data_IF_613604428404
#
_entry.id   IF_613604428404
#
_cell.length_a   1.000
_cell.length_b   1.000
_cell.length_c   1.000
_cell.angle_alpha   90.00
_cell.angle_beta   90.00
_cell.angle_gamma   90.00
#
_symmetry.space_group_name_H-M   'P 1'
#
loop_
_entity.id
_entity.type
_entity.pdbx_description
1 polymer ?
#
# COMPACT_ATOMS: atom_id res chain seq x y z
N UNK A 1 -40.22 55.18 -48.74
CA UNK A 1 -39.89 56.64 -49.03
C UNK A 1 -39.12 57.19 -49.13
N UNK A 2 -37.83 57.67 -49.93
CA UNK A 2 -36.79 58.38 -50.13
C UNK A 2 -37.21 59.78 -49.59
N UNK A 3 -35.77 60.57 -49.26
CA UNK A 3 -35.51 61.91 -48.83
C UNK A 3 -35.40 62.43 -47.81
N UNK A 4 -34.43 62.69 -46.95
CA UNK A 4 -33.40 63.37 -47.80
C UNK A 4 -31.98 63.56 -47.01
N UNK A 5 -31.02 64.17 -47.57
CA UNK A 5 -29.73 64.40 -47.08
C UNK A 5 -29.88 66.02 -47.13
N UNK A 6 -28.99 66.51 -45.72
CA UNK A 6 -28.41 67.73 -45.83
C UNK A 6 -26.90 67.90 -45.39
N UNK A 7 -26.44 68.32 -46.48
CA UNK A 7 -24.85 68.79 -46.46
C UNK A 7 -24.44 69.97 -46.08
N UNK A 8 -24.25 70.39 -44.55
CA UNK A 8 -23.67 71.72 -44.18
C UNK A 8 -22.21 71.74 -44.59
N UNK A 9 -21.94 72.46 -45.21
CA UNK A 9 -20.81 72.62 -46.49
C UNK A 9 -20.11 74.13 -45.40
N UNK A 10 -19.10 74.30 -44.82
CA UNK A 10 -18.21 74.81 -44.98
C UNK A 10 -16.84 74.68 -44.02
N UNK A 11 -15.57 74.62 -44.09
CA UNK A 11 -15.15 75.53 -45.26
C UNK A 11 -13.40 75.25 -45.23
N UNK A 12 -13.10 75.23 -46.33
CA UNK A 12 -11.43 74.75 -46.60
C UNK A 12 -10.48 76.26 -46.40
N UNK A 13 -9.65 76.10 -45.29
CA UNK A 13 -9.03 76.91 -45.44
C UNK A 13 -7.21 75.83 -45.29
N UNK A 14 -6.43 76.09 -46.70
CA UNK A 14 -5.59 75.16 -46.92
C UNK A 14 -4.23 76.25 -45.90
N UNK A 15 -3.18 75.33 -46.52
CA UNK A 15 -1.61 75.87 -46.28
C UNK A 15 -1.01 76.07 -45.41
N UNK A 16 -0.05 75.07 -44.77
CA UNK A 16 1.20 74.68 -44.92
C UNK A 16 1.90 73.67 -44.14
N UNK A 17 2.73 73.42 -44.84
CA UNK A 17 3.83 72.27 -44.87
C UNK A 17 4.71 72.57 -43.77
N UNK A 18 4.80 72.38 -42.65
CA UNK A 18 5.97 72.29 -41.88
C UNK A 18 6.18 70.57 -41.36
N UNK A 19 7.12 70.20 -42.06
CA UNK A 19 7.99 68.69 -42.18
C UNK A 19 8.92 69.46 -40.95
N UNK A 20 8.50 69.22 -39.74
CA UNK A 20 9.47 68.68 -38.37
C UNK A 20 9.09 67.70 -38.07
N UNK A 21 9.84 66.67 -38.07
CA UNK A 21 10.01 65.05 -37.64
C UNK A 21 9.99 65.00 -35.89
N UNK A 22 9.07 64.63 -35.51
CA UNK A 22 9.04 64.16 -34.08
C UNK A 22 8.46 62.54 -34.03
N UNK A 23 9.31 61.54 -33.89
CA UNK A 23 9.12 60.14 -33.72
C UNK A 23 7.53 59.69 -33.36
N UNK A 24 6.89 59.05 -33.96
CA UNK A 24 6.19 58.03 -33.38
C UNK A 24 6.46 57.51 -31.96
N UNK A 25 6.18 58.53 -31.00
CA UNK A 25 6.17 57.66 -29.59
C UNK A 25 4.56 57.30 -29.98
N UNK A 26 5.08 55.77 -29.87
CA UNK A 26 4.48 54.38 -29.75
C UNK A 26 3.40 55.05 -28.08
N UNK A 27 2.02 55.16 -28.24
CA UNK A 27 1.15 55.20 -26.69
C UNK A 27 1.19 53.31 -26.59
N UNK A 28 2.66 53.16 -26.03
CA UNK A 28 2.76 52.19 -25.16
C UNK A 28 2.01 53.02 -24.24
N UNK A 29 0.86 52.37 -23.88
CA UNK A 29 -0.37 52.39 -22.92
C UNK A 29 0.17 52.34 -21.55
N UNK A 30 0.40 52.90 -20.81
CA UNK A 30 0.64 52.81 -19.12
C UNK A 30 -0.48 51.32 -18.69
N UNK A 31 -1.13 51.18 -19.18
CA UNK A 31 -1.91 49.46 -19.21
C UNK A 31 -0.74 48.59 -19.44
N UNK A 32 -0.22 48.61 -20.55
CA UNK A 32 0.20 47.38 -20.90
C UNK A 32 1.94 47.41 -20.39
N UNK A 33 2.53 48.46 -19.04
CA UNK A 33 3.56 48.38 -18.60
C UNK A 33 2.74 47.59 -17.30
N UNK A 34 1.90 48.14 -16.61
CA UNK A 34 1.16 47.93 -15.25
C UNK A 34 0.93 46.46 -15.46
N UNK A 35 0.38 45.62 -16.56
CA UNK A 35 0.05 44.01 -16.57
C UNK A 35 1.32 43.64 -16.72
N UNK A 36 2.48 43.93 -17.54
CA UNK A 36 3.92 43.43 -17.37
C UNK A 36 4.29 42.96 -16.11
N UNK A 37 4.27 44.01 -15.31
CA UNK A 37 4.87 44.38 -13.96
C UNK A 37 4.28 43.47 -12.98
N UNK A 38 2.87 43.46 -13.56
CA UNK A 38 2.02 42.76 -12.48
C UNK A 38 2.24 40.59 -12.80
N UNK A 39 2.45 40.51 -13.98
CA UNK A 39 2.77 39.18 -14.49
C UNK A 39 4.16 38.87 -13.88
N UNK A 40 4.93 39.88 -14.03
CA UNK A 40 6.11 39.53 -13.56
C UNK A 40 6.44 39.47 -11.95
N UNK A 41 5.46 40.25 -11.39
CA UNK A 41 5.70 39.87 -9.70
C UNK A 41 4.84 38.48 -9.44
N UNK A 42 3.40 38.03 -10.03
CA UNK A 42 3.53 36.81 -9.96
C UNK A 42 4.25 35.36 -10.21
N UNK A 43 4.80 36.04 -10.97
CA UNK A 43 5.88 34.98 -11.64
C UNK A 43 7.15 34.77 -10.55
N UNK A 44 7.78 35.77 -10.52
CA UNK A 44 8.58 35.98 -9.04
C UNK A 44 8.12 34.82 -7.46
N UNK A 45 6.88 34.96 -7.55
CA UNK A 45 6.16 34.30 -6.12
C UNK A 45 5.78 33.24 -6.42
N UNK A 46 5.40 32.78 -8.00
CA UNK A 46 5.35 31.29 -8.21
C UNK A 46 6.90 30.86 -7.80
N UNK A 47 8.02 31.36 -8.66
CA UNK A 47 9.28 30.55 -8.58
C UNK A 47 9.70 30.72 -6.41
N UNK A 48 8.82 31.65 -5.95
CA UNK A 48 9.19 31.73 -4.39
C UNK A 48 8.55 30.60 -3.79
N UNK A 49 7.57 30.50 -4.17
CA UNK A 49 7.11 29.22 -3.53
C UNK A 49 7.13 27.50 -3.93
N UNK A 50 7.60 27.40 -5.28
CA UNK A 50 8.45 26.26 -5.54
C UNK A 50 9.55 26.48 -4.96
N UNK A 51 10.45 27.06 -4.80
CA UNK A 51 11.57 26.96 -3.90
C UNK A 51 11.59 26.91 -2.60
N UNK A 52 10.94 27.17 -1.57
CA UNK A 52 10.50 27.00 -0.37
C UNK A 52 10.16 26.16 -0.54
N UNK A 53 8.49 25.12 -1.08
CA UNK A 53 8.38 23.79 -1.04
C UNK A 53 9.23 22.83 -1.39
N UNK A 54 10.29 22.89 -2.22
CA UNK A 54 11.34 22.00 -2.97
C UNK A 54 12.63 22.37 -1.61
N UNK A 55 12.40 23.37 -0.51
CA UNK A 55 13.35 23.12 0.55
C UNK A 55 13.19 22.62 1.93
N UNK A 56 11.65 22.61 1.85
CA UNK A 56 11.07 22.08 2.64
C UNK A 56 10.90 20.25 2.49
N UNK A 57 10.78 19.86 1.23
CA UNK A 57 10.84 18.27 0.71
C UNK A 57 11.77 17.80 0.57
N UNK A 58 13.17 18.46 0.83
CA UNK A 58 14.75 18.36 0.55
C UNK A 58 14.69 18.02 2.16
N UNK A 59 14.05 18.64 3.37
CA UNK A 59 14.23 18.52 5.29
C UNK A 59 13.17 17.39 5.00
N UNK A 60 12.09 16.93 4.65
CA UNK A 60 11.59 15.88 4.90
C UNK A 60 10.11 16.49 5.50
N UNK A 61 9.97 17.66 5.33
CA UNK A 61 8.88 19.01 5.95
C UNK A 61 7.49 18.30 4.91
N UNK A 62 6.83 17.19 4.78
CA UNK A 62 6.43 17.05 3.18
C UNK A 62 4.91 17.44 3.01
N UNK A 63 4.10 17.54 4.60
CA UNK A 63 2.86 18.47 4.24
C UNK A 63 3.00 20.01 4.34
N UNK A 64 4.38 20.40 4.77
CA UNK A 64 4.48 22.05 4.64
C UNK A 64 5.13 22.24 3.07
N UNK A 65 5.68 20.89 2.76
CA UNK A 65 6.28 21.36 1.17
C UNK A 65 4.94 20.83 0.06
N UNK A 66 4.49 20.52 0.27
CA UNK A 66 2.64 20.34 -0.52
C UNK A 66 2.27 21.83 -0.23
N UNK A 67 1.46 22.33 1.01
CA UNK A 67 1.03 23.49 1.27
C UNK A 67 2.02 24.61 0.51
N UNK A 68 3.34 24.68 0.24
CA UNK A 68 4.02 25.60 -0.53
C UNK A 68 3.43 25.37 -1.76
N UNK A 69 4.06 24.03 -2.81
CA UNK A 69 3.58 23.87 -4.01
C UNK A 69 1.80 24.07 -4.54
N UNK A 70 0.74 24.00 -3.38
CA UNK A 70 -0.23 24.22 -3.71
C UNK A 70 -1.01 25.69 -4.03
N UNK A 71 -0.08 26.34 -3.19
CA UNK A 71 0.22 28.15 -3.56
C UNK A 71 0.85 28.62 -4.60
N UNK A 72 1.85 27.59 -4.85
CA UNK A 72 2.56 27.56 -6.22
C UNK A 72 1.44 28.04 -7.64
N UNK A 73 0.67 26.82 -7.48
CA UNK A 73 -0.06 26.21 -8.35
C UNK A 73 -1.38 27.52 -8.16
N UNK A 74 -1.72 27.73 -6.94
CA UNK A 74 -2.97 28.93 -6.94
C UNK A 74 -3.03 30.18 -8.04
N UNK A 75 -1.34 30.44 -7.80
CA UNK A 75 -1.17 31.93 -8.52
C UNK A 75 -1.39 31.51 -9.75
N UNK A 76 -1.51 30.68 -10.74
CA UNK A 76 -2.25 30.48 -11.80
C UNK A 76 -2.45 28.72 -12.05
N UNK A 77 -3.60 28.33 -11.59
CA UNK A 77 -3.83 26.89 -11.93
C UNK A 77 -3.72 26.51 -13.76
N UNK A 78 -3.06 27.27 -14.74
CA UNK A 78 -3.50 27.04 -16.11
C UNK A 78 -1.97 26.57 -16.13
N UNK A 79 -1.33 27.07 -15.06
CA UNK A 79 0.02 26.49 -15.92
C UNK A 79 0.71 25.26 -15.81
N UNK A 80 0.96 24.37 -16.43
CA UNK A 80 0.96 23.39 -17.04
C UNK A 80 2.81 23.01 -16.40
N UNK A 81 3.47 23.89 -16.46
CA UNK A 81 4.80 23.70 -16.02
C UNK A 81 5.31 23.72 -14.92
N UNK A 82 4.26 24.69 -14.17
CA UNK A 82 4.51 24.26 -12.75
C UNK A 82 4.21 22.86 -12.18
N UNK A 83 2.95 22.46 -12.87
CA UNK A 83 2.42 21.10 -11.99
C UNK A 83 3.57 20.29 -12.54
N UNK A 84 3.86 19.94 -13.58
CA UNK A 84 5.32 19.22 -14.00
C UNK A 84 6.56 19.32 -13.48
N UNK A 85 6.95 20.32 -12.90
CA UNK A 85 7.99 21.07 -12.32
C UNK A 85 7.60 19.99 -10.66
N UNK A 86 6.64 20.03 -9.91
CA UNK A 86 6.21 20.21 -8.73
C UNK A 86 6.09 18.33 -8.22
N UNK A 87 5.69 17.80 -9.78
CA UNK A 87 5.80 16.30 -9.70
C UNK A 87 7.21 15.47 -9.62
N UNK A 88 7.79 16.63 -10.61
CA UNK A 88 8.99 15.84 -10.78
C UNK A 88 9.60 15.81 -9.86
N UNK A 89 9.64 16.92 -8.72
CA UNK A 89 10.48 16.76 -7.42
C UNK A 89 10.10 16.25 -6.64
N UNK A 90 8.98 15.37 -6.28
CA UNK A 90 8.12 14.39 -5.77
C UNK A 90 8.90 12.89 -6.33
N UNK A 91 8.80 12.62 -7.59
CA UNK A 91 9.48 11.96 -8.05
C UNK A 91 11.07 11.47 -7.79
N UNK A 92 11.76 12.89 -7.78
CA UNK A 92 13.01 12.79 -7.38
C UNK A 92 13.09 12.04 -5.76
N UNK A 93 12.45 12.28 -5.43
CA UNK A 93 12.51 12.22 -4.15
C UNK A 93 12.34 10.45 -3.20
N UNK A 94 11.12 10.07 -4.69
CA UNK A 94 10.67 8.59 -4.68
C UNK A 94 9.10 8.36 -3.65
N UNK A 95 8.50 9.83 -4.07
CA UNK A 95 7.43 10.21 -2.94
C UNK A 95 6.14 9.48 -4.19
N UNK A 96 5.97 9.05 -5.15
CA UNK A 96 5.28 8.82 -5.53
C UNK A 96 3.50 8.93 -5.40
N UNK A 97 3.16 8.43 -4.12
CA UNK A 97 1.65 9.07 -3.73
C UNK A 97 1.49 11.01 -4.05
N UNK A 98 2.38 11.41 -3.42
CA UNK A 98 2.15 12.77 -3.65
C UNK A 98 2.89 13.30 -4.97
N UNK A 99 3.77 12.95 -5.75
CA UNK A 99 3.68 12.99 -7.58
C UNK A 99 2.04 12.79 -8.04
N UNK A 100 1.75 11.76 -7.61
CA UNK A 100 0.71 10.99 -7.87
C UNK A 100 -0.79 11.85 -8.01
N UNK A 101 -0.73 12.86 -6.42
CA UNK A 101 -2.09 14.08 -6.31
C UNK A 101 -1.70 14.84 -7.04
N UNK A 102 -0.27 15.53 -7.22
CA UNK A 102 -0.27 16.77 -7.79
C UNK A 102 -0.80 16.37 -9.62
N UNK A 103 -0.71 15.32 -9.99
CA UNK A 103 -1.11 14.84 -11.77
C UNK A 103 -2.55 15.37 -11.35
N UNK A 104 -3.13 14.42 -10.97
CA UNK A 104 -4.64 14.42 -10.64
C UNK A 104 -5.42 15.87 -10.07
N UNK A 105 -4.51 16.78 -9.58
CA UNK A 105 -4.51 17.83 -9.30
C UNK A 105 -4.57 18.69 -10.91
N UNK A 106 -4.06 18.11 -11.44
CA UNK A 106 -3.87 18.95 -12.84
C UNK A 106 -4.74 18.60 -14.02
N UNK A 107 -5.20 17.82 -13.38
CA UNK A 107 -6.78 17.25 -14.17
C UNK A 107 -7.78 17.84 -14.00
N UNK A 108 -7.97 17.97 -12.63
CA UNK A 108 -8.74 19.12 -12.18
C UNK A 108 -8.88 19.96 -11.99
N UNK A 109 -7.99 20.49 -12.55
CA UNK A 109 -7.89 22.13 -13.34
C UNK A 109 -7.82 22.17 -14.67
N UNK A 110 -8.38 21.25 -15.42
CA UNK A 110 -8.64 21.06 -16.81
C UNK A 110 -7.20 20.96 -17.77
N UNK A 111 -5.68 21.35 -16.82
CA UNK A 111 -4.80 21.36 -17.70
C UNK A 111 -4.28 19.80 -18.12
N UNK A 112 -4.04 20.38 -19.95
CA UNK A 112 -3.74 18.89 -19.95
C UNK A 112 -3.82 17.15 -19.79
N UNK A 113 -5.25 17.37 -19.97
CA UNK A 113 -6.16 16.70 -19.34
C UNK A 113 -5.60 15.16 -19.90
N UNK A 114 -5.80 14.89 -21.31
CA UNK A 114 -5.83 13.27 -22.33
C UNK A 114 -3.92 13.03 -21.51
N UNK A 115 -3.03 13.80 -21.44
CA UNK A 115 -1.60 13.13 -21.43
C UNK A 115 -1.75 12.94 -19.74
N UNK A 116 -2.19 14.14 -18.89
CA UNK A 116 -2.43 13.88 -17.48
C UNK A 116 -3.08 12.53 -17.28
N UNK A 117 -4.06 12.28 -18.09
CA UNK A 117 -4.66 11.01 -17.69
C UNK A 117 -4.35 9.56 -17.74
N UNK A 118 -3.17 9.36 -19.19
CA UNK A 118 -2.31 8.31 -19.76
C UNK A 118 -1.27 8.70 -18.55
N UNK A 119 -0.77 9.65 -17.75
CA UNK A 119 0.57 9.32 -16.52
C UNK A 119 0.05 8.58 -15.35
N UNK A 120 -1.22 9.51 -15.41
CA UNK A 120 -2.05 9.46 -14.00
C UNK A 120 -2.35 7.41 -14.02
N UNK A 121 -2.90 7.16 -15.20
CA UNK A 121 -2.84 5.34 -15.41
C UNK A 121 -1.39 4.89 -14.96
N UNK A 122 -0.65 4.99 -15.89
CA UNK A 122 0.71 4.27 -15.72
C UNK A 122 1.68 4.67 -14.25
N UNK A 123 1.31 5.42 -13.28
CA UNK A 123 1.60 5.67 -12.03
C UNK A 123 0.89 4.95 -11.06
N UNK A 124 -0.40 4.32 -11.26
CA UNK A 124 -1.74 3.39 -10.64
C UNK A 124 -1.39 2.29 -11.06
N UNK A 125 -0.66 2.11 -12.18
CA UNK A 125 -0.71 0.99 -12.15
C UNK A 125 1.24 0.30 -11.90
N UNK A 126 1.98 0.79 -11.36
CA UNK A 126 2.88 0.71 -10.75
C UNK A 126 2.70 0.56 -8.61
N UNK A 127 1.13 1.13 -8.44
CA UNK A 127 0.91 0.43 -7.29
C UNK A 127 0.87 -0.60 -6.77
N UNK A 128 1.60 -1.15 -5.89
CA UNK A 128 1.51 -2.37 -5.36
C UNK A 128 -0.09 -2.53 -4.38
N UNK A 129 -1.20 -3.36 -4.52
CA UNK A 129 -1.74 -3.61 -3.75
C UNK A 129 -1.48 -4.21 -2.32
N UNK A 130 -2.19 -3.92 -1.52
CA UNK A 130 -1.93 -4.62 0.18
C UNK A 130 -2.58 -5.53 0.43
N UNK A 131 -1.58 -6.61 0.61
CA UNK A 131 -2.09 -8.41 1.07
C UNK A 131 -2.28 -8.17 2.39
N UNK A 132 -3.41 -8.67 3.04
CA UNK A 132 -3.59 -9.06 4.52
C UNK A 132 -3.62 -10.70 4.59
N UNK A 133 -3.54 -10.81 5.41
CA UNK A 133 -4.17 -12.20 5.55
C UNK A 133 -4.22 -13.03 7.11
N UNK A 134 -6.11 -13.04 7.26
CA UNK A 134 -6.25 -13.48 8.78
C UNK A 134 -7.24 -14.80 8.63
N UNK A 135 -7.28 -14.76 9.90
CA UNK A 135 -7.92 -16.58 9.83
C UNK A 135 -9.08 -16.46 11.38
N UNK A 136 -10.21 -16.59 10.91
CA UNK A 136 -11.32 -17.27 12.10
C UNK A 136 -11.90 -18.49 11.85
N UNK A 137 -12.50 -19.30 13.18
CA UNK A 137 -13.10 -20.67 13.03
C UNK A 137 -14.84 -20.54 12.25
N UNK A 138 -14.93 -21.32 11.78
CA UNK A 138 -16.42 -21.87 11.51
C UNK A 138 -17.13 -20.71 12.06
N UNK A 139 -18.70 -20.44 11.70
CA UNK A 139 -19.44 -20.08 12.40
C UNK A 139 -19.04 -19.04 13.83
N UNK A 140 -17.93 -18.55 13.78
CA UNK A 140 -17.60 -17.64 14.63
C UNK A 140 -17.25 -16.13 13.78
N UNK A 141 -18.42 -15.02 14.48
CA UNK A 141 -18.00 -14.05 14.02
C UNK A 141 -16.77 -12.90 13.25
N UNK A 142 -16.59 -12.38 12.32
CA UNK A 142 -15.15 -11.66 12.07
C UNK A 142 -15.64 -10.22 11.04
N UNK A 143 -14.81 -9.45 12.14
CA UNK A 143 -15.17 -7.83 11.39
C UNK A 143 -13.80 -7.46 10.70
N UNK A 144 -13.86 -7.21 9.40
CA UNK A 144 -13.26 -6.84 8.18
C UNK A 144 -12.49 -5.43 8.99
N UNK A 145 -11.04 -5.22 9.05
CA UNK A 145 -10.71 -3.97 9.78
C UNK A 145 -10.74 -3.22 9.11
N UNK A 146 -11.05 -2.05 9.81
CA UNK A 146 -11.32 -0.25 9.38
C UNK A 146 -10.38 0.49 8.72
N UNK A 147 -9.13 -0.37 9.20
CA UNK A 147 -7.64 0.47 8.71
C UNK A 147 -6.42 -0.73 9.30
N UNK A 148 -5.70 -0.31 7.89
CA UNK A 148 -4.36 -1.34 7.56
C UNK A 148 -3.36 -0.55 7.87
N UNK A 149 -2.14 -1.28 7.85
CA UNK A 149 -0.73 -0.26 7.50
C UNK A 149 -0.92 -0.90 5.99
N UNK A 150 -0.36 0.33 4.99
CA UNK A 150 0.09 0.43 3.60
C UNK A 150 1.08 0.97 3.52
N UNK A 151 2.37 0.55 2.30
CA UNK A 151 2.71 0.77 1.83
C UNK A 151 2.35 2.26 1.36
N UNK A 152 2.98 3.91 1.90
CA UNK A 152 2.60 4.99 1.34
C UNK A 152 3.65 6.28 1.28
N UNK A 153 4.57 6.44 -0.12
CA UNK A 153 5.66 7.01 -0.49
C UNK A 153 6.72 6.61 0.36
N UNK A 154 7.00 5.07 0.42
CA UNK A 154 8.15 4.39 1.03
C UNK A 154 7.59 3.72 2.71
N UNK A 155 6.91 4.71 3.20
CA UNK A 155 6.33 4.40 4.52
C UNK A 155 5.49 3.39 4.96
N UNK A 156 5.29 2.85 5.79
CA UNK A 156 4.39 2.15 6.29
C UNK A 156 3.37 3.02 7.18
N UNK A 157 2.01 3.53 6.67
CA UNK A 157 1.41 4.56 7.49
C UNK A 157 -0.06 3.68 7.57
N UNK A 158 -0.87 3.74 8.61
CA UNK A 158 -2.00 2.96 8.90
C UNK A 158 -3.14 4.28 8.27
N UNK A 159 -3.65 3.16 7.77
CA UNK A 159 -4.79 3.68 6.56
C UNK A 159 -6.22 3.44 6.72
N UNK A 160 -7.20 4.00 6.77
CA UNK A 160 -8.30 4.15 6.36
C UNK A 160 -8.85 3.33 4.96
N UNK A 161 -9.38 1.87 5.36
CA UNK A 161 -10.03 1.10 4.15
C UNK A 161 -11.35 0.69 4.08
N UNK A 162 -12.01 1.17 2.57
CA UNK A 162 -13.21 0.44 2.30
C UNK A 162 -13.52 -0.63 1.48
N UNK A 163 -14.40 -1.51 2.19
CA UNK A 163 -14.34 -2.73 1.97
C UNK A 163 -15.28 -2.70 1.01
N UNK A 164 -15.19 -3.38 -0.25
CA UNK A 164 -16.46 -3.40 -1.51
C UNK A 164 -17.76 -4.44 -0.55
N UNK A 165 -16.81 -5.10 0.09
CA UNK A 165 -17.88 -6.32 0.73
C UNK A 165 -17.76 -6.35 1.88
N UNK A 166 -18.44 -6.25 2.81
CA UNK A 166 -18.57 -5.94 4.60
C UNK A 166 -18.99 -7.32 5.28
N UNK A 167 -20.29 -8.04 4.42
CA UNK A 167 -21.23 -9.20 4.77
C UNK A 167 -19.57 -10.57 4.86
N UNK A 168 -19.61 -10.80 6.20
CA UNK A 168 -18.58 -11.69 6.16
C UNK A 168 -19.47 -13.06 6.67
N UNK A 169 -19.52 -14.55 5.82
CA UNK A 169 -20.05 -15.26 6.14
C UNK A 169 -19.17 -16.25 6.56
N UNK A 170 -18.91 -16.62 7.34
CA UNK A 170 -17.91 -18.00 8.32
C UNK A 170 -18.34 -19.25 8.61
N UNK A 171 -19.58 -19.47 7.51
CA UNK A 171 -20.81 -20.98 7.88
C UNK A 171 -19.76 -21.90 6.90
N UNK A 172 -18.93 -21.62 6.06
CA UNK A 172 -18.33 -22.68 5.35
C UNK A 172 -16.51 -22.62 5.58
N UNK A 173 -16.02 -23.63 5.75
CA UNK A 173 -15.09 -23.12 6.01
C UNK A 173 -14.14 -23.52 4.61
N UNK A 174 -12.78 -22.39 4.36
CA UNK A 174 -12.29 -22.30 2.97
C UNK A 174 -11.67 -20.88 3.04
N UNK A 175 -10.94 -20.55 2.03
CA UNK A 175 -10.32 -19.16 1.96
C UNK A 175 -11.28 -17.88 1.09
N UNK A 176 -11.82 -16.92 2.22
CA UNK A 176 -12.81 -16.11 0.92
C UNK A 176 -11.55 -14.50 0.59
N UNK A 177 -11.92 -14.07 -0.32
CA UNK A 177 -11.21 -13.05 -0.62
C UNK A 177 -12.07 -11.86 -0.69
N UNK A 178 -11.54 -10.42 0.05
CA UNK A 178 -12.19 -9.58 0.47
C UNK A 178 -11.37 -8.63 -0.47
N UNK A 179 -11.78 -7.62 -0.68
CA UNK A 179 -11.29 -6.36 -1.78
C UNK A 179 -11.92 -5.24 -1.40
N UNK A 180 -10.71 -4.20 -1.11
CA UNK A 180 -10.75 -2.89 -0.60
C UNK A 180 -9.97 -2.00 -1.27
N UNK A 181 -10.54 -0.79 -0.61
CA UNK A 181 -10.08 0.84 -1.65
C UNK A 181 -9.61 1.41 -0.18
N UNK A 182 -8.47 2.10 -0.71
CA UNK A 182 -7.58 3.22 0.22
C UNK A 182 -8.13 4.15 -0.51
N UNK A 183 -8.72 5.14 -0.64
CA UNK A 183 -9.69 6.02 -0.70
C UNK A 183 -8.33 6.88 -1.07
N UNK A 184 -8.02 7.50 0.20
CA UNK A 184 -7.31 9.09 -0.36
C UNK A 184 -6.01 8.78 -1.00
N UNK A 185 -5.91 7.72 -1.77
CA UNK A 185 -4.23 7.33 -1.92
C UNK A 185 -4.62 6.44 -3.51
N UNK A 186 -6.29 5.89 -3.73
CA UNK A 186 -6.24 5.60 -4.72
C UNK A 186 -5.68 4.44 -5.19
N UNK A 187 -5.15 3.60 -3.92
CA UNK A 187 -5.27 2.32 -3.76
C UNK A 187 -6.04 0.80 -3.23
N UNK A 188 -5.82 -0.31 -3.66
CA UNK A 188 -6.14 -1.40 -3.44
C UNK A 188 -5.46 -2.20 -2.26
N UNK A 189 -6.78 -3.12 -1.83
CA UNK A 189 -6.05 -3.83 -0.58
C UNK A 189 -6.87 -4.78 -0.76
N UNK A 190 -6.54 -5.95 -0.10
CA UNK A 190 -6.88 -7.85 -0.64
C UNK A 190 -6.65 -8.30 1.30
N UNK A 191 -7.55 -8.73 1.39
CA UNK A 191 -8.19 -9.68 2.60
C UNK A 191 -8.09 -11.05 2.23
N UNK A 192 -7.46 -12.20 2.40
CA UNK A 192 -7.38 -13.54 2.48
C UNK A 192 -8.03 -13.82 3.55
N UNK A 193 -9.18 -13.99 3.58
CA UNK A 193 -9.38 -14.55 5.16
C UNK A 193 -9.80 -16.32 5.26
N UNK A 194 -9.01 -16.83 6.06
CA UNK A 194 -9.06 -18.16 6.21
C UNK A 194 -10.05 -18.97 7.36
N UNK A 195 -11.09 -19.50 6.66
CA UNK A 195 -12.08 -20.19 7.73
C UNK A 195 -11.76 -21.33 7.68
N UNK A 196 -11.36 -21.85 9.11
CA UNK A 196 -11.02 -22.93 9.76
C UNK A 196 -12.28 -23.41 10.09
N UNK A 197 -11.87 -24.88 9.50
CA UNK A 197 -13.04 -25.97 10.30
C UNK A 197 -12.87 -25.84 12.20
N UNK A 198 -13.86 -26.19 12.77
CA UNK A 198 -13.93 -26.41 14.35
C UNK A 198 -13.51 -27.94 14.29
N UNK A 199 -13.14 -28.68 15.14
CA UNK A 199 -13.17 -30.01 15.32
C UNK A 199 -13.65 -30.45 16.13
N UNK A 200 -14.80 -30.95 16.09
CA UNK A 200 -15.89 -31.59 17.02
C UNK A 200 -15.27 -32.59 17.81
N UNK A 201 -15.12 -31.83 19.43
CA UNK A 201 -14.62 -32.76 20.05
C UNK A 201 -15.10 -33.99 20.06
N UNK A 202 -14.29 -35.04 19.28
CA UNK A 202 -14.65 -36.48 19.31
C UNK A 202 -14.39 -37.06 20.78
N UNK A 203 -14.23 -36.74 21.86
CA UNK A 203 -13.80 -37.08 23.32
C UNK A 203 -15.12 -36.64 23.92
N UNK A 204 -16.20 -36.72 23.78
CA UNK A 204 -17.98 -37.44 24.88
C UNK A 204 -18.05 -38.34 24.63
N UNK A 205 -18.02 -39.90 24.39
CA UNK A 205 -18.11 -41.53 23.94
C UNK A 205 -16.88 -42.03 24.74
N UNK A 206 -16.65 -42.15 26.01
CA UNK A 206 -15.95 -43.16 26.88
C UNK A 206 -16.23 -42.69 28.13
N UNK A 207 -17.27 -42.51 29.02
CA UNK A 207 -17.39 -42.96 30.18
C UNK A 207 -17.58 -44.64 30.32
N UNK A 208 -16.37 -45.31 30.55
CA UNK A 208 -16.24 -46.53 30.83
C UNK A 208 -15.82 -46.42 31.54
N UNK A 209 -17.05 -46.47 33.70
CA UNK A 209 -16.40 -47.31 34.33
C UNK A 209 -15.28 -48.19 34.46
N UNK A 210 -14.07 -48.05 34.56
CA UNK A 210 -13.14 -49.57 35.77
C UNK A 210 -12.23 -48.86 36.43
N UNK A 211 -12.60 -48.43 38.19
CA UNK A 211 -11.60 -48.52 39.03
C UNK A 211 -10.25 -49.24 38.89
N UNK A 212 -9.29 -49.04 39.51
CA UNK A 212 -8.10 -49.87 39.56
C UNK A 212 -7.01 -49.29 40.13
N UNK A 213 -6.91 -49.85 41.36
CA UNK A 213 -5.94 -49.22 42.22
C UNK A 213 -4.49 -48.84 41.92
N UNK A 214 -4.35 -47.96 42.82
CA UNK A 214 -2.70 -47.51 42.86
C UNK A 214 -1.88 -49.06 43.94
N UNK A 215 -1.34 -49.59 43.41
CA UNK A 215 -0.32 -50.00 43.99
C UNK A 215 1.46 -50.44 43.32
N UNK A 216 2.03 -49.99 43.96
CA UNK A 216 3.43 -50.17 43.56
C UNK A 216 4.34 -51.53 43.02
N UNK A 217 5.13 -51.43 41.91
CA UNK A 217 6.42 -51.61 42.29
C UNK A 217 7.24 -51.82 40.94
N UNK A 218 9.20 -51.69 41.00
CA UNK A 218 9.93 -51.82 40.12
C UNK A 218 10.23 -52.76 39.33
N UNK A 219 10.64 -52.42 38.02
CA UNK A 219 12.14 -53.09 37.55
C UNK A 219 12.22 -53.21 35.57
N UNK A 220 13.12 -52.38 35.68
CA UNK A 220 14.10 -53.03 34.20
C UNK A 220 13.59 -52.99 32.64
N UNK A 221 14.42 -52.54 32.25
CA UNK A 221 14.66 -53.16 30.62
C UNK A 221 14.23 -53.17 29.14
N UNK A 222 14.37 -51.90 28.38
CA UNK A 222 14.41 -52.41 26.87
C UNK A 222 14.60 -53.80 26.47
N UNK A 223 14.18 -54.60 25.65
CA UNK A 223 13.79 -54.41 24.53
C UNK A 223 13.02 -54.91 23.62
N UNK A 224 13.33 -53.92 22.07
CA UNK A 224 13.26 -54.40 20.81
C UNK A 224 12.94 -55.81 20.37
N UNK A 225 10.98 -55.63 19.17
CA UNK A 225 11.45 -56.57 18.29
C UNK A 225 10.02 -56.34 17.86
N UNK A 226 10.03 -56.88 16.49
CA UNK A 226 10.63 -56.56 14.97
C UNK A 226 9.84 -56.34 14.02
N UNK A 227 9.78 -55.47 12.69
CA UNK A 227 9.84 -55.55 11.29
C UNK A 227 8.88 -56.72 11.23
N UNK A 228 8.14 -55.98 9.74
CA UNK A 228 8.49 -56.50 8.69
C UNK A 228 7.98 -55.55 7.13
N UNK A 229 9.39 -54.77 6.41
CA UNK A 229 9.92 -55.15 5.48
C UNK A 229 9.07 -55.86 4.02
N UNK A 230 9.30 -54.40 3.40
CA UNK A 230 9.91 -55.13 2.07
C UNK A 230 10.04 -53.66 0.85
N UNK A 231 10.81 -53.14 0.55
CA UNK A 231 12.25 -53.28 -0.39
C UNK A 231 11.84 -53.18 -1.73
N UNK A 232 12.74 -51.79 -2.31
CA UNK A 232 13.16 -51.84 -3.71
C UNK A 232 12.73 -50.45 -4.39
N UNK A 233 14.29 -49.87 -4.79
CA UNK A 233 15.44 -50.07 -4.93
C UNK A 233 15.52 -48.71 -6.10
N UNK A 234 17.03 -47.78 -5.92
CA UNK A 234 17.50 -47.27 -6.87
C UNK A 234 16.96 -45.45 -7.94
N UNK A 235 17.79 -44.80 -6.68
CA UNK A 235 19.02 -44.52 -7.50
C UNK A 235 19.03 -43.52 -9.15
N UNK A 236 19.75 -42.25 -9.35
CA UNK A 236 20.63 -41.63 -10.03
C UNK A 236 19.35 -41.04 -11.49
N UNK A 237 20.05 -39.28 -11.84
CA UNK A 237 20.67 -38.27 -12.48
C UNK A 237 20.19 -37.32 -12.38
N UNK A 238 20.68 -36.25 -12.36
CA UNK A 238 20.97 -34.85 -12.87
C UNK A 238 20.49 -34.35 -14.13
N UNK A 239 19.60 -33.33 -14.63
CA UNK A 239 20.21 -32.45 -15.25
C UNK A 239 19.11 -31.22 -15.70
N UNK A 240 19.03 -30.53 -15.91
CA UNK A 240 18.54 -29.15 -16.31
C UNK A 240 16.93 -29.17 -17.05
N UNK A 241 16.14 -28.03 -16.75
CA UNK A 241 15.20 -27.17 -17.80
C UNK A 241 13.76 -27.49 -17.61
N UNK A 242 13.16 -26.02 -17.43
CA UNK A 242 11.97 -25.53 -17.88
C UNK A 242 10.58 -26.49 -17.86
N UNK A 243 9.57 -25.69 -17.31
CA UNK A 243 7.93 -25.31 -17.11
C UNK A 243 6.79 -26.70 -16.97
N UNK A 244 6.33 -26.35 -16.03
CA UNK A 244 5.00 -26.36 -15.81
C UNK A 244 4.44 -26.95 -14.97
N UNK A 245 3.95 -27.58 -13.95
CA UNK A 245 2.21 -27.98 -13.55
C UNK A 245 2.20 -29.45 -12.93
N UNK A 246 2.18 -29.26 -12.09
CA UNK A 246 1.35 -30.49 -11.44
C UNK A 246 1.17 -29.59 -9.51
N UNK A 247 -0.24 -29.26 -9.13
CA UNK A 247 -0.29 -29.35 -7.98
C UNK A 247 0.01 -30.26 -7.14
N UNK A 248 0.93 -30.37 -5.96
CA UNK A 248 0.95 -30.64 -4.81
C UNK A 248 1.36 -29.65 -3.54
N UNK A 249 0.68 -29.92 -2.38
CA UNK A 249 0.23 -28.87 -1.24
C UNK A 249 1.99 -28.46 -0.91
N UNK A 250 2.40 -27.38 -0.91
CA UNK A 250 3.71 -27.15 -0.89
C UNK A 250 3.62 -26.33 0.87
N UNK A 251 3.53 -26.68 1.64
CA UNK A 251 3.71 -26.20 2.85
C UNK A 251 4.20 -24.41 2.96
N UNK A 252 3.44 -23.54 3.05
CA UNK A 252 3.55 -22.25 2.59
C UNK A 252 3.32 -21.58 4.25
N UNK A 253 3.50 -20.03 4.52
CA UNK A 253 3.84 -19.22 5.58
C UNK A 253 2.41 -19.08 6.75
N UNK A 254 1.31 -19.36 6.09
CA UNK A 254 0.11 -19.29 6.22
C UNK A 254 -0.21 -20.53 7.40
N UNK A 255 0.30 -21.75 6.45
CA UNK A 255 0.23 -22.72 7.79
C UNK A 255 0.90 -23.19 8.74
N UNK A 256 2.28 -22.23 8.35
CA UNK A 256 3.41 -22.35 9.57
C UNK A 256 2.66 -21.32 10.34
N UNK A 257 2.34 -20.11 10.74
CA UNK A 257 1.92 -19.52 11.50
C UNK A 257 0.59 -19.88 12.61
N UNK A 258 -0.24 -21.34 11.11
CA UNK A 258 -0.85 -21.57 12.11
C UNK A 258 -0.65 -22.87 13.26
N UNK A 259 0.41 -23.66 13.17
CA UNK A 259 1.01 -24.25 13.76
C UNK A 259 1.62 -23.84 15.21
N UNK A 260 2.00 -22.21 14.74
CA UNK A 260 2.71 -21.55 15.63
C UNK A 260 1.62 -20.99 16.76
N UNK A 261 0.24 -21.05 16.22
CA UNK A 261 -0.67 -20.76 16.85
C UNK A 261 -1.15 -21.86 17.89
N UNK A 262 -1.64 -22.98 17.30
CA UNK A 262 -1.70 -24.27 17.69
C UNK A 262 -0.64 -24.42 19.27
N UNK A 263 0.39 -24.05 19.33
CA UNK A 263 1.71 -24.04 20.03
C UNK A 263 1.92 -23.97 21.53
N UNK A 264 0.80 -22.41 21.25
CA UNK A 264 0.75 -21.46 22.40
C UNK A 264 -0.76 -21.55 22.32
N UNK A 265 -1.71 -22.72 22.31
CA UNK A 265 -2.93 -22.80 22.85
C UNK A 265 -3.80 -21.65 22.30
N UNK A 266 -3.81 -21.33 20.82
CA UNK A 266 -4.49 -19.96 20.55
C UNK A 266 -4.62 -18.91 21.28
N UNK A 267 -3.74 -18.43 21.98
CA UNK A 267 -3.42 -17.64 23.05
C UNK A 267 -3.50 -16.03 22.37
N UNK A 268 -4.73 -15.69 22.66
CA UNK A 268 -4.93 -14.33 22.18
C UNK A 268 -3.94 -13.08 22.26
N UNK A 269 -3.42 -13.04 23.34
CA UNK A 269 -2.45 -12.25 23.68
C UNK A 269 -0.83 -12.33 23.14
N UNK A 270 -0.97 -13.39 22.13
CA UNK A 270 0.55 -14.08 21.13
C UNK A 270 -0.15 -13.37 19.98
N UNK A 271 0.70 -12.51 19.69
CA UNK A 271 0.83 -12.34 17.66
C UNK A 271 2.23 -12.97 17.62
N UNK A 272 2.21 -13.27 15.82
CA UNK A 272 3.29 -13.94 15.11
C UNK A 272 4.18 -13.16 13.85
N UNK A 273 4.90 -13.34 13.93
CA UNK A 273 5.52 -12.29 12.58
C UNK A 273 6.61 -13.83 12.18
N UNK A 274 6.02 -13.85 11.06
CA UNK A 274 6.95 -14.98 10.13
C UNK A 274 8.31 -14.79 9.47
N UNK A 275 8.80 -15.14 9.53
CA UNK A 275 10.09 -14.51 9.13
C UNK A 275 9.86 -15.53 7.54
N UNK A 276 10.35 -14.64 5.97
CA UNK A 276 9.67 -15.13 4.77
C UNK A 276 10.57 -16.35 4.36
N UNK A 277 11.71 -16.00 4.76
CA UNK A 277 12.93 -17.47 4.48
C UNK A 277 12.40 -18.88 4.71
N UNK A 278 12.18 -19.68 3.84
CA UNK A 278 11.93 -20.81 3.74
C UNK A 278 13.23 -21.74 3.87
N UNK A 279 13.28 -22.55 5.03
CA UNK A 279 14.50 -23.18 5.44
C UNK A 279 14.49 -24.49 5.59
N UNK A 280 15.46 -25.50 5.34
CA UNK A 280 15.57 -26.52 5.49
C UNK A 280 16.23 -27.45 6.36
N UNK A 281 16.26 -28.51 7.37
CA UNK A 281 17.02 -29.23 8.40
C UNK A 281 16.70 -30.73 8.05
N UNK A 282 17.50 -31.48 8.07
CA UNK A 282 17.63 -32.94 7.83
C UNK A 282 16.28 -33.37 7.05
N UNK A 283 16.17 -33.18 5.56
CA UNK A 283 15.21 -32.77 4.58
C UNK A 283 13.96 -32.30 4.82
N UNK A 284 13.70 -31.68 6.28
CA UNK A 284 12.55 -31.02 6.88
C UNK A 284 12.61 -29.54 6.06
N UNK A 285 11.18 -29.23 5.36
CA UNK A 285 10.96 -27.73 5.48
C UNK A 285 10.26 -27.33 6.34
N UNK A 286 11.04 -25.94 6.80
CA UNK A 286 10.27 -24.69 7.84
C UNK A 286 10.53 -23.66 7.58
N UNK A 287 9.77 -23.08 8.50
CA UNK A 287 9.58 -21.13 8.83
C UNK A 287 9.92 -21.12 10.14
N UNK A 288 10.83 -19.98 10.03
CA UNK A 288 11.24 -19.42 11.50
C UNK A 288 9.86 -18.31 12.09
N UNK A 289 9.12 -18.52 13.24
CA UNK A 289 8.24 -17.54 13.57
C UNK A 289 8.77 -16.96 14.77
N UNK A 290 8.71 -15.35 14.84
CA UNK A 290 8.78 -14.93 16.05
C UNK A 290 7.48 -14.63 17.01
N UNK A 291 7.06 -15.26 18.31
CA UNK A 291 5.75 -15.10 18.85
C UNK A 291 6.08 -13.99 20.04
N UNK A 292 5.06 -13.22 20.03
CA UNK A 292 5.09 -11.90 20.74
C UNK A 292 3.49 -11.79 21.47
N UNK A 293 3.84 -11.20 22.95
CA UNK A 293 2.88 -11.29 23.90
C UNK A 293 2.31 -9.46 23.76
N UNK A 294 1.31 -9.15 23.57
CA UNK A 294 0.47 -7.98 23.66
C UNK A 294 0.83 -7.24 24.89
N UNK A 295 0.31 -8.10 25.74
CA UNK A 295 0.50 -7.72 27.54
C UNK A 295 1.96 -6.80 27.39
N UNK A 296 2.63 -8.15 27.27
CA UNK A 296 4.67 -7.79 28.15
C UNK A 296 5.06 -6.57 26.97
N UNK A 297 4.68 -6.37 25.75
CA UNK A 297 4.68 -4.95 25.06
C UNK A 297 4.60 -3.51 26.01
N UNK A 298 2.65 -4.13 26.01
CA UNK A 298 2.13 -2.44 26.86
C UNK A 298 2.96 -2.61 28.11
N UNK A 299 3.31 -3.55 28.85
CA UNK A 299 4.19 -3.31 30.03
C UNK A 299 5.66 -2.57 29.81
N UNK A 300 6.10 -2.01 28.46
CA UNK A 300 7.46 -1.54 27.80
C UNK A 300 8.71 -2.79 27.58
N UNK A 301 8.53 -4.40 27.70
CA UNK A 301 9.11 -5.19 27.11
C UNK A 301 9.02 -5.40 25.94
N UNK A 302 9.72 -6.20 25.60
CA UNK A 302 10.00 -6.73 23.68
C UNK A 302 9.24 -7.10 23.38
N UNK A 303 7.68 -7.79 24.34
CA UNK A 303 7.17 -8.88 23.84
C UNK A 303 7.34 -10.09 23.78
N UNK A 304 8.42 -10.35 22.92
CA UNK A 304 9.19 -11.66 22.74
C UNK A 304 8.68 -12.88 23.29
N UNK A 305 7.70 -13.65 23.70
CA UNK A 305 7.88 -14.92 24.36
C UNK A 305 8.56 -16.34 23.67
N UNK A 306 8.90 -16.04 22.56
CA UNK A 306 9.80 -17.34 21.38
C UNK A 306 10.05 -17.09 20.07
N UNK A 307 11.12 -18.08 19.69
CA UNK A 307 11.50 -17.97 18.39
C UNK A 307 10.40 -19.51 17.87
N UNK A 308 9.96 -19.54 17.20
CA UNK A 308 10.08 -20.86 16.39
C UNK A 308 10.14 -21.19 15.23
N UNK A 309 10.43 -22.79 15.15
CA UNK A 309 10.91 -23.65 13.86
C UNK A 309 9.54 -24.16 14.03
N UNK A 310 9.07 -24.51 12.68
CA UNK A 310 8.12 -24.58 12.71
C UNK A 310 7.60 -25.80 11.19
N UNK A 311 7.63 -27.05 11.20
CA UNK A 311 7.95 -27.76 10.11
C UNK A 311 6.94 -27.81 9.25
N UNK A 312 6.98 -28.40 8.01
CA UNK A 312 5.91 -28.67 7.37
C UNK A 312 5.06 -29.81 7.49
N UNK A 313 5.86 -30.62 8.61
CA UNK A 313 5.10 -31.82 9.39
C UNK A 313 4.40 -31.55 10.42
N UNK A 314 3.77 -30.24 10.46
CA UNK A 314 3.13 -29.81 11.65
C UNK A 314 3.92 -29.80 13.22
N UNK A 315 5.15 -29.91 13.47
CA UNK A 315 6.04 -29.75 14.32
C UNK A 315 6.64 -28.74 15.12
N UNK A 316 6.63 -27.68 16.11
CA UNK A 316 7.01 -26.85 16.57
C UNK A 316 7.61 -26.75 17.27
N UNK A 317 8.91 -26.28 17.50
CA UNK A 317 10.37 -26.29 18.23
C UNK A 317 10.75 -24.91 18.46
N UNK A 318 10.25 -25.25 19.62
CA UNK A 318 11.03 -23.30 20.13
C UNK A 318 12.29 -23.43 20.70
N UNK A 319 12.73 -22.25 19.59
CA UNK A 319 14.59 -22.40 19.98
C UNK A 319 14.77 -21.69 21.38
N UNK A 320 15.82 -22.22 22.02
CA UNK A 320 16.51 -21.72 23.06
C UNK A 320 17.14 -20.02 23.21
#
# INVERSE_FOLDING_TARGET
MRKKAMISLTLLLIVMLSVSGCKNKNKTSVLGSNIKKEAAMKEDEVKKFIADGSKLLNEGKYDDAKSSFEKAISMDKSNKRVYIEIKNKYMEKKRIDDAYYFVKLTISNNVDTENMKKLLNDMKSKFEVTKLNDSVYQNHEYKLPDKIKAKINNEDKEVKVVWSNTNVDTSRAGIIKYEGKIEQYDRFAELNLNIIKTQEDSNSKNKNTNKVDYKSDKNTLVKKVENTNKVNSKQDKVSESSKENINNSKFNQVQAVQYARNYYDNNEDITYSVIPEYKNENGKGYYEIIAKSKSFIKQGGTGTVGVLKVFEDGSVIKKS
#
